data_IF_658904314122
#
_entry.id   IF_658904314122
#
_cell.length_a   1.000
_cell.length_b   1.000
_cell.length_c   1.000
_cell.angle_alpha   90.00
_cell.angle_beta   90.00
_cell.angle_gamma   90.00
#
_symmetry.space_group_name_H-M   'P 1'
#
loop_
_entity.id
_entity.type
_entity.pdbx_description
1 polymer ?
#
# COMPACT_ATOMS: atom_id res chain seq x y z
N UNK A 1 16.95 -6.73 -15.65
CA UNK A 1 15.52 -6.40 -15.47
C UNK A 1 14.78 -5.33 -14.78
N UNK A 2 14.22 -4.31 -15.62
CA UNK A 2 13.32 -3.06 -15.10
C UNK A 2 12.05 -3.05 -14.22
N UNK A 3 12.07 -2.43 -13.58
CA UNK A 3 10.57 -2.29 -13.48
C UNK A 3 9.33 -2.76 -13.68
N UNK A 4 9.46 -2.01 -14.87
CA UNK A 4 8.11 -2.44 -15.99
C UNK A 4 8.30 -3.97 -16.36
N UNK A 5 9.21 -4.59 -16.61
CA UNK A 5 9.57 -5.90 -17.25
C UNK A 5 9.14 -6.52 -15.84
N UNK A 6 9.39 -6.75 -15.03
CA UNK A 6 9.12 -7.19 -13.68
C UNK A 6 7.37 -7.44 -13.22
N UNK A 7 6.91 -6.22 -13.66
CA UNK A 7 5.55 -6.17 -13.59
C UNK A 7 5.01 -7.01 -14.46
N UNK A 8 4.56 -6.46 -15.77
CA UNK A 8 5.03 -7.23 -16.83
C UNK A 8 4.79 -8.84 -17.02
N UNK A 9 6.17 -9.29 -16.24
CA UNK A 9 6.57 -10.97 -15.81
C UNK A 9 5.58 -11.26 -14.74
N UNK A 10 5.32 -10.73 -13.41
CA UNK A 10 4.68 -11.13 -12.39
C UNK A 10 2.95 -11.15 -12.86
N UNK A 11 2.76 -10.18 -13.80
CA UNK A 11 1.49 -10.05 -13.91
C UNK A 11 1.18 -11.14 -14.85
N UNK A 12 2.09 -11.46 -16.23
CA UNK A 12 1.35 -12.33 -16.90
C UNK A 12 1.51 -14.34 -16.23
N UNK A 13 2.23 -14.12 -15.35
CA UNK A 13 2.37 -15.50 -14.30
C UNK A 13 1.00 -15.83 -13.41
N UNK A 14 1.08 -14.56 -12.56
CA UNK A 14 -0.69 -14.26 -12.15
C UNK A 14 -1.64 -14.76 -12.62
N UNK A 15 -1.80 -14.28 -14.10
CA UNK A 15 -2.76 -14.70 -15.30
C UNK A 15 -3.02 -15.89 -15.75
N UNK A 16 -1.88 -16.58 -15.74
CA UNK A 16 -1.40 -18.12 -16.29
C UNK A 16 -1.67 -18.81 -15.53
N UNK A 17 -2.05 -18.94 -13.94
CA UNK A 17 -2.03 -19.80 -12.58
C UNK A 17 -3.62 -19.69 -12.45
N UNK A 18 -4.26 -18.15 -12.85
CA UNK A 18 -5.25 -17.87 -12.56
C UNK A 18 -6.72 -18.04 -13.59
N UNK A 19 -5.86 -18.60 -15.38
CA UNK A 19 -6.40 -18.30 -16.44
C UNK A 19 -8.17 -18.85 -16.74
N UNK A 20 -8.32 -19.86 -15.83
CA UNK A 20 -9.64 -20.91 -16.03
C UNK A 20 -10.06 -19.82 -14.68
N UNK A 21 -10.31 -19.10 -14.28
CA UNK A 21 -10.74 -18.26 -13.35
C UNK A 21 -10.89 -16.58 -13.79
N UNK A 22 -10.66 -16.10 -14.68
CA UNK A 22 -10.73 -14.92 -15.21
C UNK A 22 -10.44 -13.63 -14.39
N UNK A 23 -9.24 -13.81 -14.31
CA UNK A 23 -8.56 -12.92 -13.72
C UNK A 23 -8.17 -11.06 -13.69
N UNK A 24 -8.09 -10.48 -13.23
CA UNK A 24 -8.24 -9.60 -13.20
C UNK A 24 -6.68 -9.08 -12.15
N UNK A 25 -6.46 -7.72 -12.73
CA UNK A 25 -4.92 -7.27 -12.12
C UNK A 25 -4.67 -6.09 -12.12
N UNK A 26 -4.71 -5.40 -11.42
CA UNK A 26 -4.42 -4.14 -10.91
C UNK A 26 -3.31 -3.54 -10.60
N UNK A 27 -2.20 -2.31 -10.72
CA UNK A 27 -1.57 -1.74 -10.03
C UNK A 27 -2.10 -0.82 -9.27
N UNK A 28 -1.74 -0.26 -7.91
CA UNK A 28 -1.72 0.92 -7.52
C UNK A 28 -0.59 1.02 -6.60
N UNK A 29 -0.79 2.45 -5.33
CA UNK A 29 0.25 2.57 -4.65
C UNK A 29 1.44 3.30 -5.55
N UNK A 30 2.47 3.11 -5.05
CA UNK A 30 3.40 3.99 -5.00
C UNK A 30 3.97 4.32 -6.40
N UNK A 31 3.85 3.22 -7.34
CA UNK A 31 4.05 3.09 -8.51
C UNK A 31 3.05 3.97 -9.66
N UNK A 32 2.01 3.81 -9.04
CA UNK A 32 1.00 4.75 -10.55
C UNK A 32 1.20 6.49 -9.52
N UNK A 33 1.16 6.50 -8.52
CA UNK A 33 1.69 7.72 -7.97
C UNK A 33 3.31 8.23 -8.30
N UNK A 34 3.86 7.82 -9.09
CA UNK A 34 5.45 8.53 -9.83
C UNK A 34 6.48 8.53 -8.41
N UNK A 35 5.95 8.00 -7.37
CA UNK A 35 6.83 7.83 -6.30
C UNK A 35 7.09 6.71 -5.48
N UNK A 36 7.54 5.50 -6.46
CA UNK A 36 8.06 4.36 -6.27
C UNK A 36 9.90 4.63 -6.45
N UNK A 37 10.40 4.00 -5.20
CA UNK A 37 11.47 3.98 -4.71
C UNK A 37 12.32 2.69 -3.96
N UNK A 38 13.23 2.13 -4.87
CA UNK A 38 13.63 0.89 -4.64
C UNK A 38 14.26 1.03 -3.30
N UNK A 39 13.77 -0.27 -2.49
CA UNK A 39 14.68 -0.36 -1.17
C UNK A 39 13.22 0.35 -0.09
N UNK A 40 12.51 1.50 -0.66
CA UNK A 40 11.81 1.56 0.24
C UNK A 40 10.06 1.81 0.00
N UNK A 41 9.75 0.89 -1.54
CA UNK A 41 8.26 0.75 -1.87
C UNK A 41 7.99 -0.77 -2.36
N UNK A 42 6.89 -1.14 -1.91
CA UNK A 42 6.05 -1.89 -2.59
C UNK A 42 6.04 -1.93 -3.96
N UNK A 43 5.36 -2.96 -4.68
CA UNK A 43 4.45 -3.10 -5.84
C UNK A 43 3.19 -3.22 -5.74
N UNK A 44 2.63 -2.42 -5.46
CA UNK A 44 0.67 -3.03 -4.89
C UNK A 44 0.22 -3.28 -6.05
N UNK A 45 -0.33 -4.45 -5.58
CA UNK A 45 -1.29 -4.91 -6.90
C UNK A 45 -2.65 -5.72 -6.26
N UNK A 46 -3.62 -5.90 -6.97
CA UNK A 46 -4.74 -6.39 -6.71
C UNK A 46 -4.98 -7.20 -7.44
N UNK A 47 -5.52 -8.45 -7.03
CA UNK A 47 -5.83 -9.38 -8.36
C UNK A 47 -7.43 -9.73 -7.44
N UNK A 48 -8.12 -9.98 -8.78
CA UNK A 48 -9.77 -10.51 -8.42
C UNK A 48 -10.29 -11.44 -9.66
N UNK A 49 -10.60 -12.26 -8.97
CA UNK A 49 -11.02 -14.09 -9.74
C UNK A 49 -12.73 -13.49 -9.78
N UNK A 50 -13.11 -14.30 -10.69
CA UNK A 50 -14.71 -14.60 -10.96
C UNK A 50 -15.31 -15.31 -9.61
N UNK A 51 -14.51 -16.72 -9.38
CA UNK A 51 -15.20 -17.79 -8.38
C UNK A 51 -13.80 -17.59 -7.15
N UNK A 52 -14.29 -18.48 -6.00
CA UNK A 52 -12.92 -18.57 -5.30
C UNK A 52 -12.02 -19.16 -5.77
N UNK A 53 -10.82 -18.64 -5.52
CA UNK A 53 -9.70 -19.33 -6.01
C UNK A 53 -8.84 -21.14 -5.57
N UNK A 54 -8.73 -21.79 -6.47
CA UNK A 54 -8.55 -23.23 -5.88
C UNK A 54 -7.53 -23.14 -4.70
N UNK A 55 -7.69 -24.27 -3.95
CA UNK A 55 -6.30 -24.77 -3.45
C UNK A 55 -5.04 -24.97 -3.79
N UNK A 56 -5.31 -25.23 -5.26
CA UNK A 56 -4.20 -25.80 -6.39
C UNK A 56 -3.48 -24.51 -6.81
N UNK A 57 -4.11 -23.23 -7.04
CA UNK A 57 -4.01 -22.42 -7.36
C UNK A 57 -3.54 -20.78 -6.46
N UNK A 58 -4.02 -21.37 -4.79
CA UNK A 58 -3.45 -20.15 -4.09
C UNK A 58 -2.01 -21.07 -3.52
N UNK A 59 -1.74 -22.34 -3.38
CA UNK A 59 -0.64 -22.86 -3.27
C UNK A 59 0.60 -22.17 -4.47
N UNK A 60 0.06 -22.62 -5.57
CA UNK A 60 1.22 -21.82 -6.77
C UNK A 60 1.39 -20.32 -6.49
N UNK A 61 0.73 -19.52 -6.14
CA UNK A 61 0.74 -18.37 -5.88
C UNK A 61 1.59 -17.96 -5.14
N UNK A 62 1.29 -18.57 -3.65
CA UNK A 62 2.27 -18.87 -2.56
C UNK A 62 3.50 -18.83 -2.36
N UNK A 63 4.23 -19.61 -3.85
CA UNK A 63 5.52 -19.97 -4.16
C UNK A 63 5.80 -19.68 -5.30
N UNK A 64 5.18 -18.51 -6.23
CA UNK A 64 5.32 -17.79 -7.30
C UNK A 64 6.59 -16.64 -7.21
N UNK A 65 6.81 -15.84 -6.26
CA UNK A 65 7.62 -15.43 -5.96
C UNK A 65 8.83 -15.98 -5.79
N UNK A 66 9.23 -16.96 -5.24
CA UNK A 66 10.44 -17.77 -4.83
C UNK A 66 10.74 -18.42 -6.51
N UNK A 67 9.83 -19.00 -7.13
CA UNK A 67 9.64 -19.46 -8.32
C UNK A 67 10.69 -18.69 -9.27
N UNK A 68 10.06 -17.45 -9.28
CA UNK A 68 10.43 -16.46 -10.30
C UNK A 68 12.04 -16.04 -9.60
N UNK A 69 12.13 -15.96 -8.29
CA UNK A 69 13.37 -15.89 -8.21
C UNK A 69 14.19 -16.66 -8.42
N UNK A 70 14.30 -18.51 -8.57
CA UNK A 70 15.10 -19.05 -9.50
C UNK A 70 15.57 -19.08 -10.53
N UNK A 71 14.19 -18.26 -11.11
CA UNK A 71 14.53 -17.76 -12.64
C UNK A 71 15.67 -16.57 -13.41
N UNK A 72 15.28 -16.03 -11.70
CA UNK A 72 15.48 -14.65 -12.40
C UNK A 72 16.27 -13.91 -10.76
N UNK A 73 17.82 -14.72 -10.58
CA UNK A 73 18.48 -14.76 -9.24
C UNK A 73 18.71 -13.31 -8.98
N UNK A 74 18.97 -12.15 -9.76
CA UNK A 74 19.49 -11.10 -9.62
C UNK A 74 18.15 -9.87 -9.66
N UNK A 75 16.97 -10.33 -10.15
CA UNK A 75 15.89 -9.31 -9.84
C UNK A 75 15.71 -9.30 -8.39
N UNK A 76 15.29 -6.99 -8.31
CA UNK A 76 15.43 -6.68 -7.25
C UNK A 76 14.07 -6.67 -6.63
N UNK A 77 12.86 -6.47 -7.74
CA UNK A 77 11.69 -6.23 -7.83
C UNK A 77 10.23 -7.42 -7.13
N UNK A 78 10.54 -8.53 -7.67
CA UNK A 78 9.50 -10.08 -7.29
C UNK A 78 9.53 -9.82 -6.17
N UNK A 79 10.34 -9.56 -5.03
CA UNK A 79 9.84 -9.65 -3.78
C UNK A 79 9.30 -8.39 -3.12
N UNK A 80 8.94 -7.36 -3.91
CA UNK A 80 8.03 -6.40 -3.46
C UNK A 80 7.04 -6.00 -4.00
N UNK A 81 6.62 -7.25 -4.53
CA UNK A 81 5.12 -7.34 -5.01
C UNK A 81 4.47 -7.76 -3.68
N UNK A 82 3.42 -6.88 -3.38
CA UNK A 82 2.25 -6.86 -2.17
C UNK A 82 0.96 -6.67 -2.22
N UNK A 83 0.10 -7.88 -1.69
CA UNK A 83 -1.67 -7.84 -2.68
C UNK A 83 -2.31 -8.74 -2.11
N UNK A 84 -3.55 -8.59 -2.35
CA UNK A 84 -4.85 -9.24 -2.19
C UNK A 84 -4.55 -10.42 -3.22
N UNK A 85 -5.63 -11.43 -3.59
CA UNK A 85 -6.02 -12.23 -4.40
C UNK A 85 -6.83 -13.27 -3.92
N UNK A 86 -8.16 -13.07 -4.72
CA UNK A 86 -9.73 -13.54 -4.27
C UNK A 86 -10.73 -13.19 -4.94
N UNK A 87 -11.67 -13.77 -4.72
CA UNK A 87 -13.20 -13.47 -5.94
C UNK A 87 -13.00 -11.74 -6.11
N UNK A 88 -13.82 -11.15 -7.13
CA UNK A 88 -14.65 -10.15 -6.79
C UNK A 88 -15.49 -9.99 -5.77
N UNK A 89 -16.54 -11.29 -5.58
CA UNK A 89 -17.65 -11.15 -4.67
C UNK A 89 -16.86 -11.31 -3.23
N UNK A 90 -15.91 -11.99 -2.60
CA UNK A 90 -15.39 -11.47 -1.26
C UNK A 90 -14.51 -10.11 -1.60
N UNK A 91 -14.06 -9.94 -2.28
CA UNK A 91 -13.26 -8.61 -2.49
C UNK A 91 -14.95 -7.32 -1.69
N UNK A 92 -15.67 -7.45 -2.68
CA UNK A 92 -16.57 -5.90 -2.62
C UNK A 92 -17.69 -6.34 -1.48
N UNK A 93 -17.96 -7.67 -0.82
CA UNK A 93 -18.68 -8.09 -0.13
C UNK A 93 -18.82 -8.61 1.43
N UNK A 94 -17.13 -8.69 1.35
CA UNK A 94 -16.31 -8.77 2.29
C UNK A 94 -16.53 -10.43 3.07
N UNK A 95 -17.50 -11.01 2.10
CA UNK A 95 -17.49 -12.86 2.04
C UNK A 95 -15.71 -13.55 2.77
N UNK A 96 -15.86 -14.72 3.37
CA UNK A 96 -14.57 -15.02 3.84
C UNK A 96 -14.44 -16.17 3.06
N UNK A 97 -13.45 -16.22 2.22
CA UNK A 97 -13.25 -17.55 0.99
C UNK A 97 -11.71 -17.65 1.07
N UNK A 98 -10.92 -18.70 0.73
CA UNK A 98 -9.48 -18.66 0.00
C UNK A 98 -9.25 -17.34 -0.85
N UNK A 99 -8.41 -16.94 0.10
CA UNK A 99 -7.55 -15.95 -0.31
C UNK A 99 -6.06 -15.93 -0.06
N UNK A 100 -5.42 -15.32 -1.22
CA UNK A 100 -3.79 -15.23 -0.78
C UNK A 100 -3.34 -13.75 -0.56
N UNK A 101 -2.38 -13.94 0.53
CA UNK A 101 -1.69 -12.39 1.03
C UNK A 101 -0.64 -12.53 0.56
N UNK A 102 0.19 -11.60 0.19
CA UNK A 102 1.41 -11.43 -0.55
C UNK A 102 1.90 -9.62 0.42
N UNK A 103 2.50 -9.79 1.72
CA UNK A 103 3.37 -8.77 1.67
C UNK A 103 4.34 -8.67 2.72
N UNK A 104 4.75 -7.63 3.71
CA UNK A 104 6.13 -7.52 4.64
C UNK A 104 6.52 -8.74 5.70
N UNK A 105 5.16 -9.24 6.17
CA UNK A 105 5.25 -10.48 6.88
C UNK A 105 5.33 -11.56 6.23
N UNK A 106 5.54 -11.62 4.47
CA UNK A 106 5.52 -13.31 4.09
C UNK A 106 4.18 -13.22 3.06
N UNK A 107 4.00 -14.70 2.73
CA UNK A 107 3.59 -14.58 1.58
C UNK A 107 2.36 -16.39 2.71
N UNK A 108 0.98 -16.02 2.21
CA UNK A 108 0.56 -17.48 2.95
C UNK A 108 -1.19 -17.01 2.44
N UNK A 109 -1.63 -18.42 2.25
CA UNK A 109 -3.20 -18.63 2.21
C UNK A 109 -3.97 -18.39 3.54
N UNK A 110 -4.94 -17.76 2.95
CA UNK A 110 -5.75 -16.99 4.33
C UNK A 110 -7.27 -17.08 4.03
N UNK A 111 -8.45 -16.86 4.95
CA UNK A 111 -9.81 -16.88 4.76
C UNK A 111 -10.37 -15.42 4.33
N UNK A 112 -9.41 -14.35 3.83
CA UNK A 112 -9.81 -13.21 3.88
C UNK A 112 -8.78 -11.94 3.66
N UNK A 113 -9.15 -11.09 2.78
CA UNK A 113 -8.05 -9.94 2.51
C UNK A 113 -8.81 -8.65 2.65
N UNK A 114 -7.99 -7.54 3.08
CA UNK A 114 -8.88 -6.14 3.27
C UNK A 114 -7.64 -5.02 2.51
N UNK A 115 -8.17 -4.44 2.06
CA UNK A 115 -7.23 -3.16 1.20
C UNK A 115 -7.27 -2.26 1.81
N UNK A 116 -6.84 -1.12 2.31
CA UNK A 116 -7.20 0.34 3.26
C UNK A 116 -7.77 0.89 2.24
N UNK A 117 -8.58 1.73 2.92
CA UNK A 117 -9.12 3.08 2.20
C UNK A 117 -8.31 4.03 1.36
N UNK A 118 -7.26 3.92 2.34
CA UNK A 118 -6.32 5.08 1.14
C UNK A 118 -5.67 4.22 0.23
N UNK A 119 -5.52 2.71 -0.29
CA UNK A 119 -5.14 1.77 -1.16
C UNK A 119 -6.26 1.70 -2.07
N UNK A 120 -7.62 1.85 -1.84
CA UNK A 120 -8.69 1.62 -2.49
C UNK A 120 -9.15 3.16 -3.45
N UNK A 121 -8.77 4.28 -2.98
CA UNK A 121 -8.98 5.26 -3.08
C UNK A 121 -8.16 5.34 -4.06
N UNK A 122 -6.76 5.24 -3.97
CA UNK A 122 -5.88 5.62 -5.08
C UNK A 122 -5.71 4.59 -6.34
N UNK A 123 -6.31 3.07 -6.13
CA UNK A 123 -6.86 2.27 -6.71
C UNK A 123 -7.78 2.57 -7.96
N UNK A 124 -9.12 3.97 -7.17
CA UNK A 124 -9.82 4.28 -8.14
C UNK A 124 -9.27 5.51 -9.16
N UNK A 125 -8.80 6.31 -8.14
CA UNK A 125 -8.20 7.54 -8.94
C UNK A 125 -7.11 7.07 -9.86
N UNK A 126 -5.92 6.31 -9.70
CA UNK A 126 -5.27 6.44 -10.70
C UNK A 126 -4.30 4.96 -10.99
N UNK A 127 -5.68 4.18 -10.53
CA UNK A 127 -4.48 2.66 -10.57
C UNK A 127 -4.67 2.09 -12.35
N UNK A 128 -3.92 1.13 -12.12
CA UNK A 128 -3.80 0.92 -13.82
C UNK A 128 -3.99 -0.71 -13.69
N UNK A 129 -4.92 -0.86 -14.86
CA UNK A 129 -5.53 -2.22 -15.01
C UNK A 129 -4.47 -2.92 -16.42
N UNK A 130 -3.82 -3.76 -15.14
CA UNK A 130 -2.41 -4.41 -15.97
C UNK A 130 -3.23 -5.66 -17.26
N UNK A 131 -4.40 -6.24 -16.27
CA UNK A 131 -4.89 -7.30 -17.32
C UNK A 131 -6.60 -7.60 -16.70
N UNK A 132 -7.21 -8.56 -17.94
CA UNK A 132 -8.61 -8.98 -17.89
C UNK A 132 -9.25 -7.60 -17.68
N UNK A 133 -11.03 -7.96 -17.22
CA UNK A 133 -11.70 -6.42 -17.39
C UNK A 133 -11.96 -5.69 -15.98
N UNK A 134 -11.96 -4.39 -16.30
CA UNK A 134 -11.98 -3.30 -15.02
C UNK A 134 -13.33 -3.70 -14.29
N UNK A 135 -13.58 -3.43 -13.05
CA UNK A 135 -14.14 -4.39 -12.33
C UNK A 135 -14.88 -2.32 -11.50
N UNK A 136 -13.88 -1.49 -11.87
CA UNK A 136 -13.82 -0.22 -10.63
C UNK A 136 -15.26 0.43 -11.00
N UNK A 137 -15.90 0.07 -11.66
CA UNK A 137 -17.60 0.94 -11.43
C UNK A 137 -17.89 0.00 -10.69
N UNK A 138 -18.19 -1.54 -10.27
CA UNK A 138 -18.80 -2.18 -9.07
C UNK A 138 -18.15 -1.98 -7.77
N UNK A 139 -16.75 -1.01 -7.82
CA UNK A 139 -15.90 -0.66 -6.15
C UNK A 139 -16.49 0.37 -5.88
N UNK A 140 -16.89 0.61 -4.67
CA UNK A 140 -17.35 1.88 -3.58
C UNK A 140 -16.05 2.82 -3.32
N UNK A 141 -16.08 4.22 -3.38
CA UNK A 141 -15.27 5.06 -3.02
C UNK A 141 -15.38 4.93 -1.84
N UNK A 142 -13.88 5.01 -1.09
CA UNK A 142 -14.26 4.95 0.58
C UNK A 142 -14.20 6.36 0.83
N UNK A 143 -15.80 6.19 1.88
CA UNK A 143 -15.88 7.27 2.55
C UNK A 143 -14.94 7.94 3.82
N UNK A 144 -15.07 9.30 3.64
CA UNK A 144 -14.00 10.44 4.61
C UNK A 144 -14.03 9.40 5.85
N UNK A 145 -14.87 9.09 6.68
CA UNK A 145 -15.37 8.84 7.91
C UNK A 145 -14.21 6.87 7.77
N UNK A 146 -14.63 6.36 6.84
CA UNK A 146 -13.62 5.12 6.73
C UNK A 146 -11.85 5.46 6.49
N UNK A 147 -12.11 6.59 5.65
CA UNK A 147 -10.38 7.22 5.74
C UNK A 147 -9.67 7.81 7.11
N UNK A 148 -10.62 8.05 7.88
CA UNK A 148 -10.40 8.72 9.03
C UNK A 148 -10.04 7.20 10.32
N UNK A 149 -10.85 6.01 10.27
CA UNK A 149 -11.02 5.30 10.91
C UNK A 149 -9.26 4.51 10.97
N UNK A 150 -8.56 4.21 9.11
CA UNK A 150 -7.92 4.45 8.88
C UNK A 150 -6.48 4.44 9.06
N UNK A 151 -6.89 6.20 9.37
CA UNK A 151 -5.61 6.79 9.31
C UNK A 151 -5.43 6.60 11.52
N UNK A 152 -6.58 6.39 12.14
CA UNK A 152 -6.21 6.35 13.57
C UNK A 152 -6.22 5.47 13.91
N UNK A 153 -6.06 4.03 12.99
CA UNK A 153 -5.83 2.70 13.42
C UNK A 153 -3.56 2.59 12.71
N UNK A 154 -3.57 3.36 11.88
CA UNK A 154 -2.52 3.74 11.50
C UNK A 154 -1.14 4.70 12.39
N UNK A 155 -2.31 5.77 13.06
CA UNK A 155 -1.46 6.35 13.90
C UNK A 155 -1.25 5.32 15.12
N UNK A 156 -1.71 4.54 15.83
CA UNK A 156 -1.72 3.63 16.69
C UNK A 156 -0.24 2.13 16.97
N UNK A 157 -0.21 2.33 15.19
CA UNK A 157 0.65 1.76 15.04
C UNK A 157 2.09 1.95 15.10
N UNK A 158 1.95 3.27 14.62
CA UNK A 158 2.91 4.25 14.97
C UNK A 158 3.24 4.68 16.03
N UNK A 159 2.66 4.48 16.96
CA UNK A 159 3.08 4.53 18.42
C UNK A 159 3.73 3.47 19.09
N UNK A 160 2.93 2.68 18.82
CA UNK A 160 3.85 1.03 19.26
C UNK A 160 4.81 0.52 18.73
N UNK A 161 5.38 0.69 17.11
CA UNK A 161 6.08 0.45 16.51
C UNK A 161 7.33 1.03 15.79
N UNK A 162 6.84 2.74 15.42
CA UNK A 162 7.64 3.46 15.06
C UNK A 162 9.47 3.49 15.36
N UNK A 163 10.04 3.51 14.71
CA UNK A 163 11.81 3.78 14.78
C UNK A 163 12.01 3.76 13.66
N UNK A 164 11.41 4.33 12.59
CA UNK A 164 12.50 4.76 11.60
C UNK A 164 11.67 5.57 10.66
N UNK A 165 12.52 6.72 9.98
CA UNK A 165 11.85 8.19 9.34
C UNK A 165 10.91 7.90 7.81
N UNK A 166 10.38 6.22 7.87
CA UNK A 166 8.84 5.89 7.10
C UNK A 166 7.95 6.66 7.69
N UNK A 167 7.93 6.19 9.35
CA UNK A 167 6.75 6.65 10.01
C UNK A 167 6.71 8.38 9.94
N UNK A 168 7.29 9.00 9.44
CA UNK A 168 6.99 10.40 9.54
C UNK A 168 6.31 10.71 8.09
N UNK A 169 6.66 10.13 6.81
CA UNK A 169 6.03 10.24 5.83
C UNK A 169 4.27 9.97 5.86
N UNK A 170 4.48 8.59 6.16
CA UNK A 170 2.93 8.20 6.77
C UNK A 170 1.86 8.74 7.42
N UNK A 171 2.38 9.37 8.26
CA UNK A 171 1.95 10.43 8.92
C UNK A 171 1.58 11.84 8.57
N UNK A 172 2.81 12.29 7.85
CA UNK A 172 2.54 13.17 7.17
C UNK A 172 1.32 13.11 6.01
N UNK A 173 1.07 11.91 5.44
CA UNK A 173 0.10 11.53 4.32
C UNK A 173 -1.22 11.56 4.95
N UNK A 174 -1.65 10.92 6.12
CA UNK A 174 -2.60 10.94 7.09
C UNK A 174 -3.23 12.09 7.29
N UNK A 175 -1.75 13.24 7.80
CA UNK A 175 -2.48 14.47 8.20
C UNK A 175 -3.04 15.45 6.57
N UNK A 176 -2.41 15.43 5.75
CA UNK A 176 -2.71 15.67 4.26
C UNK A 176 -4.32 15.09 4.03
N UNK A 177 -4.77 13.96 4.21
CA UNK A 177 -5.93 13.09 3.82
C UNK A 177 -6.97 14.11 4.71
N UNK A 178 -6.63 13.66 6.03
CA UNK A 178 -7.20 14.68 6.82
C UNK A 178 -7.92 15.99 6.65
N UNK A 179 -6.75 16.72 6.56
CA UNK A 179 -7.00 18.26 5.95
C UNK A 179 -7.83 18.64 4.66
N UNK A 180 -7.52 17.47 3.39
CA UNK A 180 -7.75 17.76 2.38
C UNK A 180 -9.03 17.24 1.83
N UNK A 181 -9.16 15.54 2.04
CA UNK A 181 -9.75 14.82 1.69
C UNK A 181 -9.13 14.35 0.28
N UNK A 182 -7.98 14.53 0.37
CA UNK A 182 -7.45 13.98 -1.13
C UNK A 182 -6.24 13.00 -0.21
N UNK A 183 -5.81 12.38 -1.46
CA UNK A 183 -4.46 11.19 -1.37
C UNK A 183 -3.43 11.73 -2.43
N UNK A 184 -2.47 11.66 -1.31
CA UNK A 184 -0.78 12.30 -2.70
C UNK A 184 -0.19 10.99 -2.34
N UNK A 185 1.10 10.94 -2.96
CA UNK A 185 2.21 10.16 -2.11
C UNK A 185 2.81 10.40 -1.50
N UNK A 186 3.88 9.68 -0.50
CA UNK A 186 4.62 10.05 0.59
C UNK A 186 5.81 11.06 0.76
N UNK A 187 6.31 11.31 -0.41
CA UNK A 187 7.13 12.19 -0.59
C UNK A 187 6.49 13.70 -1.06
N UNK A 188 5.37 13.79 -1.48
CA UNK A 188 4.45 15.11 -1.63
C UNK A 188 3.85 15.19 -0.15
N UNK A 189 3.47 14.46 0.54
CA UNK A 189 3.17 14.82 1.85
C UNK A 189 3.80 15.40 2.71
N UNK A 190 5.02 14.92 2.73
CA UNK A 190 6.17 15.11 3.64
C UNK A 190 6.88 16.43 3.28
N UNK A 191 6.65 16.80 1.69
CA UNK A 191 6.81 18.76 1.24
C UNK A 191 6.09 18.86 1.97
N UNK A 192 4.94 18.93 1.38
CA UNK A 192 3.50 19.97 2.26
C UNK A 192 3.60 20.02 3.26
N UNK A 193 4.12 19.13 4.37
CA UNK A 193 4.33 19.17 5.83
C UNK A 193 5.51 19.98 6.03
N UNK A 194 6.55 20.05 5.36
CA UNK A 194 7.61 20.92 5.94
C UNK A 194 7.24 22.52 5.50
N UNK A 195 6.47 22.48 4.23
CA UNK A 195 5.99 23.78 3.25
C UNK A 195 4.95 24.65 4.70
N UNK A 196 4.13 23.98 5.34
CA UNK A 196 2.64 24.32 6.41
C UNK A 196 3.19 24.21 7.88
N UNK A 197 4.71 23.89 8.04
CA UNK A 197 5.52 24.06 8.93
C UNK A 197 4.36 23.03 9.90
N UNK A 198 4.06 21.64 9.58
CA UNK A 198 3.38 20.61 10.23
C UNK A 198 3.76 19.70 11.27
N UNK A 199 4.89 19.47 10.60
CA UNK A 199 5.80 18.49 11.51
C UNK A 199 6.42 19.48 12.40
N UNK A 200 6.39 19.00 13.65
CA UNK A 200 7.13 19.26 14.88
C UNK A 200 9.07 19.07 14.72
N UNK A 201 9.42 18.42 14.13
CA UNK A 201 10.70 18.43 13.84
C UNK A 201 10.89 18.17 12.12
N UNK A 202 10.98 19.79 11.94
CA UNK A 202 11.54 19.89 10.19
C UNK A 202 13.04 19.64 9.78
N UNK A 203 14.03 18.86 10.33
CA UNK A 203 14.72 18.63 10.39
C UNK A 203 15.27 17.22 9.96
N UNK A 204 14.35 16.22 10.62
CA UNK A 204 13.62 14.68 10.71
C UNK A 204 12.75 14.77 9.41
N UNK A 205 11.73 15.44 9.09
CA UNK A 205 10.99 15.70 7.88
C UNK A 205 12.22 15.86 7.04
N UNK A 206 12.87 16.80 6.35
CA UNK A 206 13.71 16.92 5.59
C UNK A 206 14.49 15.99 5.22
N UNK A 207 15.00 15.14 6.20
CA UNK A 207 15.85 14.40 6.18
C UNK A 207 14.89 12.91 5.76
N UNK A 208 13.48 13.22 6.00
CA UNK A 208 12.59 11.97 5.69
C UNK A 208 12.36 11.65 3.87
N UNK A 209 11.96 13.23 3.92
CA UNK A 209 12.07 13.61 2.22
C UNK A 209 13.16 13.44 1.57
N UNK A 210 14.57 13.71 2.04
CA UNK A 210 15.51 13.37 1.31
C UNK A 210 16.24 11.94 1.04
N UNK A 211 15.91 11.31 2.16
CA UNK A 211 16.31 9.98 2.00
C UNK A 211 15.49 9.63 1.45
N UNK A 212 13.92 9.57 1.01
CA UNK A 212 12.82 8.77 0.25
C UNK A 212 13.45 9.24 -1.32
N UNK A 213 13.77 10.46 -1.81
CA UNK A 213 13.67 10.89 -3.00
C UNK A 213 15.33 10.23 -3.47
N UNK A 214 16.37 10.25 -2.52
CA UNK A 214 17.79 9.36 -3.19
C UNK A 214 17.33 7.92 -3.23
N UNK A 215 16.52 7.01 -2.44
CA UNK A 215 16.33 5.87 -2.18
C UNK A 215 17.55 5.45 -1.26
N UNK A 216 17.96 6.34 -0.14
CA UNK A 216 19.26 5.95 0.63
C UNK A 216 18.62 4.48 1.55
N UNK A 217 20.29 3.64 2.01
CA UNK A 217 19.88 2.85 2.47
C UNK A 217 18.87 2.53 3.94
N UNK A 218 18.25 1.65 3.98
CA UNK A 218 17.61 1.57 5.25
C UNK A 218 17.92 1.64 6.59
N UNK A 219 19.39 1.65 6.91
CA UNK A 219 20.06 1.36 7.52
C UNK A 219 20.45 3.06 7.82
N UNK A 220 20.06 4.48 7.56
CA UNK A 220 20.55 5.66 7.86
C UNK A 220 18.97 5.79 8.08
N UNK A 221 17.91 4.89 8.18
CA UNK A 221 16.58 5.36 8.67
C UNK A 221 16.01 5.43 10.27
N UNK A 222 17.14 4.63 10.61
CA UNK A 222 16.90 5.13 12.61
C UNK A 222 16.85 6.24 13.21
N UNK A 223 15.63 6.74 13.73
CA UNK A 223 15.09 7.97 14.10
C UNK A 223 14.44 7.79 15.89
N UNK A 224 15.09 8.84 16.31
CA UNK A 224 14.07 8.68 17.90
C UNK A 224 12.59 8.88 17.91
N UNK A 225 12.42 7.71 18.23
CA UNK A 225 10.95 7.50 18.55
C UNK A 225 10.34 8.52 18.84
N UNK A 226 10.94 9.58 20.17
CA UNK A 226 10.09 10.62 21.03
C UNK A 226 9.45 11.98 19.18
N UNK A 227 10.36 11.86 18.77
CA UNK A 227 9.74 12.44 17.07
C UNK A 227 9.21 11.65 16.47
N UNK A 228 8.44 10.81 16.48
CA UNK A 228 7.71 10.11 15.36
C UNK A 228 6.27 10.42 16.43
N UNK A 229 6.14 10.28 18.25
CA UNK A 229 5.26 10.24 18.80
C UNK A 229 4.86 11.67 19.22
N UNK A 230 5.64 12.75 18.89
CA UNK A 230 5.28 14.10 18.96
C UNK A 230 4.40 14.32 17.40
N UNK A 231 5.17 13.94 16.41
CA UNK A 231 4.51 14.28 14.59
C UNK A 231 2.97 13.58 15.05
N UNK A 232 2.84 11.83 15.47
CA UNK A 232 1.75 10.95 15.90
C UNK A 232 0.29 12.29 16.78
N UNK A 233 1.10 12.90 17.41
CA UNK A 233 0.38 13.93 18.38
C UNK A 233 -0.37 14.88 17.84
N UNK A 234 0.57 15.41 16.60
CA UNK A 234 -0.57 16.35 15.55
C UNK A 234 -1.39 15.84 15.13
N UNK A 235 -1.19 14.16 14.32
CA UNK A 235 -2.33 13.80 13.68
C UNK A 235 -3.35 13.43 14.36
N UNK A 236 -3.48 12.74 15.63
CA UNK A 236 -4.39 12.57 16.72
C UNK A 236 -5.10 13.86 17.00
N UNK A 237 -4.60 15.03 16.99
CA UNK A 237 -5.36 16.31 16.99
C UNK A 237 -5.58 16.86 16.13
N UNK A 238 -5.40 16.56 14.70
CA UNK A 238 -5.98 16.76 13.87
C UNK A 238 -7.53 15.34 13.70
N UNK A 239 -7.18 14.18 14.12
CA UNK A 239 -8.46 13.86 13.86
C UNK A 239 -9.72 13.99 14.83
N UNK A 240 -9.16 14.49 15.93
CA UNK A 240 -10.10 14.75 17.38
C UNK A 240 -10.98 15.83 16.80
N UNK A 241 -9.85 16.61 15.82
CA UNK A 241 -10.99 18.11 15.11
C UNK A 241 -11.99 17.40 13.91
N UNK A 242 -11.63 16.75 13.26
CA UNK A 242 -12.83 15.92 12.39
C UNK A 242 -13.88 15.78 13.16
N UNK A 243 -13.73 14.53 14.53
CA UNK A 243 -14.59 14.09 15.15
C UNK A 243 -15.75 14.65 15.39
N UNK A 244 -15.36 16.35 15.79
CA UNK A 244 -16.11 17.43 16.19
C UNK A 244 -16.96 18.15 15.00
N UNK A 245 -16.90 18.13 13.83
CA UNK A 245 -16.95 18.66 12.79
C UNK A 245 -18.00 17.92 11.75
N UNK A 246 -17.86 16.19 11.99
CA UNK A 246 -19.17 15.30 11.69
C UNK A 246 -20.12 14.85 13.15
N UNK A 247 -20.01 15.50 14.21
CA UNK A 247 -21.17 15.03 14.83
C UNK A 247 -21.89 16.05 15.42
#
# INVERSE_FOLDING_TARGET
MTLNEAIQIMTDKIASILADNTPTVYLHGSVVLDDFRLGWSDIDILVLTEREISEQQAEALVRLREALLECYPSNPYFRLFEGGMLSADAFLNGKKERAVYWGTSGERITDNYRMSSLGMAVLLDNGILLHGNDLRERMIYPSYTQMCKDISQHAQVARRHGAVIGWLLDIARGIYTLRTGKIVAKTAAGEWALENGICPDADAMRKAVKCRKEACPTDENSIDNAIIQRFADVLESELDKQGHRYS
#
